data_IF_198056464027
#
_entry.id   IF_198056464027
#
_cell.length_a   1.000
_cell.length_b   1.000
_cell.length_c   1.000
_cell.angle_alpha   90.00
_cell.angle_beta   90.00
_cell.angle_gamma   90.00
#
_symmetry.space_group_name_H-M   'P 1'
#
loop_
_entity.id
_entity.type
_entity.pdbx_description
1 polymer ?
#
# COMPACT_ATOMS: atom_id res chain seq x y z
N UNK A 1 -18.37 -3.21 -30.27
CA UNK A 1 -16.72 -2.80 -31.12
C UNK A 1 -16.15 -4.02 -30.24
N UNK A 2 -16.24 -5.48 -31.24
CA UNK A 2 -16.19 -6.73 -31.53
C UNK A 2 -15.00 -6.98 -31.59
N UNK A 3 -13.73 -6.83 -30.56
CA UNK A 3 -12.30 -7.37 -30.93
C UNK A 3 -12.47 -8.76 -31.49
N UNK A 4 -11.77 -8.98 -32.88
CA UNK A 4 -11.88 -10.38 -33.19
C UNK A 4 -10.49 -10.66 -32.33
N UNK A 5 -10.31 -11.60 -31.82
CA UNK A 5 -9.27 -12.13 -31.07
C UNK A 5 -8.39 -13.40 -31.54
N UNK A 6 -7.60 -12.71 -32.85
CA UNK A 6 -7.19 -13.66 -33.47
C UNK A 6 -6.19 -14.57 -33.09
N UNK A 7 -5.63 -15.74 -32.90
CA UNK A 7 -4.50 -16.20 -32.13
C UNK A 7 -3.48 -15.84 -31.93
N UNK A 8 -2.64 -14.87 -32.96
CA UNK A 8 -1.35 -14.26 -32.73
C UNK A 8 -1.81 -13.27 -32.28
N UNK A 9 -2.82 -12.67 -31.57
CA UNK A 9 -2.88 -11.51 -30.99
C UNK A 9 -3.06 -11.95 -29.40
N UNK A 10 -3.14 -13.12 -29.05
CA UNK A 10 -3.34 -13.84 -27.19
C UNK A 10 -1.84 -13.88 -27.40
N UNK A 11 -1.13 -14.89 -28.42
CA UNK A 11 0.34 -15.14 -27.93
C UNK A 11 1.05 -13.51 -27.56
N UNK A 12 0.87 -12.27 -28.83
CA UNK A 12 2.18 -11.26 -28.35
C UNK A 12 1.22 -10.66 -27.20
N UNK A 13 0.43 -11.22 -26.82
CA UNK A 13 -0.67 -10.03 -25.14
C UNK A 13 -0.01 -11.09 -24.16
N UNK A 14 0.41 -12.34 -23.57
CA UNK A 14 0.81 -12.76 -22.95
C UNK A 14 2.38 -12.49 -22.36
N UNK A 15 3.30 -12.13 -23.03
CA UNK A 15 4.60 -11.55 -22.21
C UNK A 15 4.04 -10.15 -21.77
N UNK A 16 3.62 -9.08 -22.18
CA UNK A 16 2.98 -7.74 -21.61
C UNK A 16 2.08 -7.84 -20.44
N UNK A 17 1.15 -9.11 -20.78
CA UNK A 17 0.82 -9.39 -19.24
C UNK A 17 1.59 -9.45 -18.44
N UNK A 18 2.50 -10.52 -18.34
CA UNK A 18 3.48 -11.25 -17.15
C UNK A 18 4.29 -9.74 -17.25
N UNK A 19 5.19 -8.97 -17.68
CA UNK A 19 5.21 -7.91 -17.60
C UNK A 19 4.67 -6.59 -16.85
N UNK A 20 3.58 -6.70 -16.92
CA UNK A 20 2.59 -5.97 -16.31
C UNK A 20 2.21 -6.29 -15.00
N UNK A 21 2.08 -7.48 -14.82
CA UNK A 21 2.28 -8.43 -13.71
C UNK A 21 3.39 -8.27 -12.72
N UNK A 22 4.63 -8.11 -13.40
CA UNK A 22 5.71 -7.82 -12.62
C UNK A 22 5.89 -6.64 -11.85
N UNK A 23 5.78 -5.33 -12.68
CA UNK A 23 6.19 -4.26 -12.55
C UNK A 23 4.78 -3.97 -11.41
N UNK A 24 3.69 -4.22 -11.78
CA UNK A 24 2.70 -4.15 -10.50
C UNK A 24 3.08 -5.17 -9.21
N UNK A 25 3.99 -5.75 -8.57
CA UNK A 25 4.32 -6.41 -7.72
C UNK A 25 5.33 -5.82 -6.97
N UNK A 26 6.30 -5.55 -8.13
CA UNK A 26 7.74 -4.41 -7.53
C UNK A 26 7.44 -3.07 -6.89
N UNK A 27 5.87 -2.71 -7.44
CA UNK A 27 5.45 -1.48 -6.70
C UNK A 27 4.74 -1.83 -5.46
N UNK A 28 3.82 -3.26 -5.46
CA UNK A 28 2.88 -3.49 -4.33
C UNK A 28 4.05 -3.90 -3.22
N UNK A 29 5.19 -4.45 -3.57
CA UNK A 29 6.40 -5.43 -2.59
C UNK A 29 6.43 -4.16 -1.73
N UNK A 30 6.91 -2.85 -2.18
CA UNK A 30 7.57 -1.80 -0.58
C UNK A 30 5.73 -1.44 -0.21
N UNK A 31 4.87 -1.09 -0.77
CA UNK A 31 3.20 -1.06 0.21
C UNK A 31 3.46 -2.27 1.10
N UNK A 32 3.35 -3.25 0.64
CA UNK A 32 3.32 -4.68 1.94
C UNK A 32 4.14 -4.54 2.73
N UNK A 33 5.10 -4.58 2.73
CA UNK A 33 6.51 -3.82 3.52
C UNK A 33 6.02 -3.09 4.83
N UNK A 34 5.70 -1.95 3.99
CA UNK A 34 5.36 -0.65 5.07
C UNK A 34 3.71 -0.95 5.40
N UNK A 35 2.93 -1.50 5.29
CA UNK A 35 1.99 -2.01 5.56
C UNK A 35 2.13 -3.18 6.91
N UNK A 36 3.21 -4.29 6.71
CA UNK A 36 3.83 -5.11 7.76
C UNK A 36 4.60 -4.22 8.55
N UNK A 37 5.21 -3.40 8.42
CA UNK A 37 6.17 -3.07 9.47
C UNK A 37 5.12 -2.05 10.35
N UNK A 38 4.58 -0.95 9.88
CA UNK A 38 3.49 -0.33 11.10
C UNK A 38 2.92 -1.40 11.87
N UNK A 39 2.65 -2.71 11.82
CA UNK A 39 2.36 -3.39 12.61
C UNK A 39 3.46 -4.20 13.56
N UNK A 40 5.03 -4.05 13.47
CA UNK A 40 5.91 -4.66 14.10
C UNK A 40 5.89 -3.63 15.57
N UNK A 41 6.81 -4.59 16.36
CA UNK A 41 7.05 -4.00 17.90
C UNK A 41 8.76 -3.01 17.10
N UNK A 42 8.49 -1.98 18.46
CA UNK A 42 9.97 -0.97 18.06
C UNK A 42 10.98 -1.85 18.07
N UNK A 43 10.90 -2.51 19.09
CA UNK A 43 12.33 -3.68 19.03
C UNK A 43 12.37 -4.54 17.60
N UNK A 44 11.60 -5.27 16.97
CA UNK A 44 11.30 -5.75 16.00
C UNK A 44 12.35 -4.76 14.76
N UNK A 45 11.44 -3.79 14.50
CA UNK A 45 12.19 -2.33 13.57
C UNK A 45 13.49 -2.42 13.15
N UNK A 46 13.94 -2.31 15.07
CA UNK A 46 15.38 -2.33 15.25
C UNK A 46 16.62 -2.66 15.12
N UNK A 47 15.64 -4.63 14.77
CA UNK A 47 16.85 -5.69 14.78
C UNK A 47 17.15 -6.02 13.65
N UNK A 48 18.32 -6.53 13.44
CA UNK A 48 19.03 -7.03 12.41
C UNK A 48 19.36 -8.78 11.99
N UNK A 49 18.68 -8.86 11.67
CA UNK A 49 18.19 -9.05 10.38
C UNK A 49 16.82 -8.28 10.04
N UNK A 50 16.23 -7.73 9.45
CA UNK A 50 14.97 -6.75 9.51
C UNK A 50 14.42 -7.94 9.00
N UNK A 51 12.93 -8.24 9.91
CA UNK A 51 11.70 -9.47 8.92
C UNK A 51 11.38 -8.61 7.95
N UNK A 52 10.90 -9.32 6.85
CA UNK A 52 9.65 -8.72 5.81
C UNK A 52 7.85 -8.92 6.53
N UNK A 53 7.87 -10.36 7.19
CA UNK A 53 6.82 -10.38 7.89
C UNK A 53 6.69 -10.26 9.19
N UNK A 54 5.80 -9.61 10.03
CA UNK A 54 5.88 -9.50 11.29
C UNK A 54 6.00 -10.45 12.07
N UNK A 55 6.94 -10.76 12.90
CA UNK A 55 7.05 -12.12 14.00
C UNK A 55 5.46 -11.70 14.97
N UNK A 56 5.54 -10.63 16.03
CA UNK A 56 4.77 -9.67 16.21
C UNK A 56 4.25 -9.38 16.17
N UNK A 57 2.67 -9.57 15.90
CA UNK A 57 1.69 -8.24 15.74
C UNK A 57 1.56 -7.36 16.60
N UNK A 58 1.39 -6.18 16.55
CA UNK A 58 1.40 -4.82 17.34
C UNK A 58 0.02 -3.83 16.90
N UNK A 59 -0.73 -3.78 17.81
CA UNK A 59 -1.41 -2.14 17.76
C UNK A 59 -0.56 -0.79 17.89
N UNK A 60 0.12 -1.01 19.24
CA UNK A 60 0.76 -0.25 19.67
C UNK A 60 1.60 1.06 19.28
N UNK A 61 2.32 0.66 18.17
CA UNK A 61 2.84 2.18 17.34
C UNK A 61 1.34 3.06 16.76
N UNK A 62 0.50 2.47 16.38
CA UNK A 62 -0.75 3.65 16.40
C UNK A 62 -1.06 4.41 17.37
N UNK A 63 -1.32 3.39 18.81
CA UNK A 63 -2.05 4.30 19.99
C UNK A 63 -0.43 5.06 20.27
N UNK A 64 0.30 5.06 20.17
CA UNK A 64 1.92 5.62 20.17
C UNK A 64 1.96 6.82 19.20
N UNK A 65 1.64 7.14 18.27
CA UNK A 65 1.76 8.10 17.34
C UNK A 65 0.69 8.88 17.29
N UNK A 66 -0.60 8.39 17.66
CA UNK A 66 -1.86 9.26 18.07
C UNK A 66 -1.66 9.89 19.32
N UNK A 67 -0.99 9.29 20.51
CA UNK A 67 -0.41 10.03 21.21
C UNK A 67 0.41 11.53 21.54
N UNK A 68 1.24 10.92 20.35
CA UNK A 68 2.34 11.82 20.06
C UNK A 68 1.59 12.78 19.11
N UNK A 69 1.04 12.77 18.39
CA UNK A 69 0.45 13.39 17.38
C UNK A 69 -0.87 13.53 17.06
N UNK A 70 -1.89 14.31 16.90
CA UNK A 70 -3.42 13.71 17.03
C UNK A 70 -3.35 13.70 15.41
N UNK A 71 -2.70 12.40 14.97
CA UNK A 71 -3.20 11.70 13.78
C UNK A 71 -4.67 11.73 13.48
N UNK A 72 -5.84 11.62 13.88
CA UNK A 72 -7.31 11.63 13.68
C UNK A 72 -7.54 13.32 13.06
N UNK A 73 -7.34 13.90 13.84
CA UNK A 73 -7.33 15.45 13.64
C UNK A 73 -6.47 15.69 12.52
N UNK A 74 -5.63 15.02 12.13
CA UNK A 74 -5.41 15.17 10.76
C UNK A 74 -6.00 14.89 9.64
N UNK A 75 -6.47 13.60 9.88
CA UNK A 75 -7.02 12.78 8.57
C UNK A 75 -8.27 13.51 8.54
N UNK A 76 -9.30 14.14 9.98
CA UNK A 76 -10.91 14.90 9.70
C UNK A 76 -10.68 16.12 8.58
N UNK A 77 -9.33 16.90 9.21
CA UNK A 77 -9.19 17.80 8.41
C UNK A 77 -8.81 17.99 6.87
N UNK A 78 -8.26 16.47 6.29
CA UNK A 78 -8.45 16.48 4.74
C UNK A 78 -9.14 16.06 4.39
N UNK A 79 -9.96 15.57 5.28
CA UNK A 79 -11.38 14.90 4.48
C UNK A 79 -12.68 15.85 4.38
N UNK A 80 -12.42 16.85 5.20
CA UNK A 80 -13.08 17.78 5.12
C UNK A 80 -13.02 19.06 3.91
N UNK A 81 -11.44 19.00 3.55
CA UNK A 81 -10.86 19.69 3.20
C UNK A 81 -11.26 19.26 1.90
N UNK A 82 -10.78 18.59 1.47
CA UNK A 82 -11.03 17.62 0.10
C UNK A 82 -12.42 17.68 -0.62
N UNK A 83 -13.22 16.89 0.85
CA UNK A 83 -14.86 16.87 0.31
C UNK A 83 -15.33 18.11 0.20
N UNK A 84 -15.01 19.30 0.61
CA UNK A 84 -15.35 20.33 0.84
C UNK A 84 -15.14 21.00 -0.68
N UNK A 85 -13.85 21.30 -0.95
CA UNK A 85 -13.54 21.18 -2.29
C UNK A 85 -14.22 20.51 -3.48
N UNK A 86 -14.00 18.91 -3.53
CA UNK A 86 -15.06 18.45 -4.45
C UNK A 86 -16.65 19.04 -4.54
N UNK A 87 -17.11 19.17 -3.60
CA UNK A 87 -18.63 19.68 -3.38
C UNK A 87 -18.57 21.19 -3.83
N UNK A 88 -17.91 22.23 -3.93
CA UNK A 88 -17.95 23.68 -4.70
C UNK A 88 -17.18 23.61 -5.45
N UNK A 89 -16.52 22.57 -5.94
CA UNK A 89 -15.84 23.08 -7.61
C UNK A 89 -16.97 22.05 -8.46
#
# INVERSE_FOLDING_TARGET
MKRSCNGKDIIVSIPIFLLLVFLALLVLVPVIWMTFSAFKTEREILSWPPTFIPKTYTVENFIDVQNRIPIMRYIINSIIYAGGTTALA
#
